data_IF_051022082869
#
_entry.id   IF_051022082869
#
_cell.length_a   1.000
_cell.length_b   1.000
_cell.length_c   1.000
_cell.angle_alpha   90.00
_cell.angle_beta   90.00
_cell.angle_gamma   90.00
#
_symmetry.space_group_name_H-M   'P 1'
#
loop_
_entity.id
_entity.type
_entity.pdbx_description
1 polymer ?
#
# COMPACT_ATOMS: atom_id res chain seq x y z
N UNK A 1 4.75 -39.52 60.37
CA UNK A 1 5.96 -38.49 60.95
C UNK A 1 6.94 -38.78 59.90
N UNK A 2 7.64 -37.67 58.79
CA UNK A 2 8.66 -37.77 58.42
C UNK A 2 9.59 -38.25 57.59
N UNK A 3 9.29 -38.14 56.15
CA UNK A 3 10.31 -38.06 55.14
C UNK A 3 11.52 -38.55 55.04
N UNK A 4 11.83 -39.82 54.86
CA UNK A 4 12.58 -39.80 53.10
C UNK A 4 13.89 -38.67 52.82
N UNK A 5 14.88 -39.25 52.84
CA UNK A 5 15.72 -39.84 52.13
C UNK A 5 16.35 -39.92 50.65
N UNK A 6 17.65 -40.31 50.64
CA UNK A 6 18.98 -39.95 49.77
C UNK A 6 19.71 -38.72 49.29
N UNK A 7 21.15 -38.47 49.87
CA UNK A 7 21.97 -39.35 48.58
C UNK A 7 22.23 -38.32 47.72
N UNK A 8 23.12 -37.43 47.69
CA UNK A 8 24.09 -37.05 45.91
C UNK A 8 25.13 -37.26 45.93
N UNK A 9 24.53 -37.96 44.86
CA UNK A 9 26.28 -38.90 44.64
C UNK A 9 26.74 -37.80 43.16
N UNK A 10 27.78 -37.39 42.91
CA UNK A 10 28.67 -37.51 42.24
C UNK A 10 28.53 -37.24 40.65
N UNK A 11 28.90 -36.61 39.73
CA UNK A 11 29.15 -36.80 38.05
C UNK A 11 29.40 -35.84 37.35
N UNK A 12 30.67 -36.30 36.99
CA UNK A 12 31.68 -35.18 36.26
C UNK A 12 31.01 -34.95 34.87
N UNK A 13 30.78 -33.61 34.09
CA UNK A 13 30.61 -33.35 32.89
C UNK A 13 31.51 -32.78 32.12
N UNK A 14 32.66 -33.56 31.34
CA UNK A 14 33.27 -33.42 30.22
C UNK A 14 33.07 -32.68 29.64
N UNK A 15 34.30 -31.24 29.38
CA UNK A 15 33.58 -30.37 28.63
C UNK A 15 33.95 -30.32 27.14
N UNK A 16 33.06 -29.94 25.90
CA UNK A 16 32.85 -30.11 24.44
C UNK A 16 33.31 -29.25 24.35
N UNK A 17 34.55 -28.72 23.26
CA UNK A 17 35.09 -27.95 22.99
C UNK A 17 35.00 -28.59 21.15
N UNK A 18 34.13 -28.01 21.28
CA UNK A 18 32.77 -27.82 19.68
C UNK A 18 33.46 -27.10 18.82
N UNK A 19 34.18 -27.19 18.08
CA UNK A 19 34.28 -26.02 16.81
C UNK A 19 32.92 -25.52 16.11
N UNK A 20 32.71 -24.26 16.73
CA UNK A 20 31.92 -23.75 16.00
C UNK A 20 31.90 -23.01 14.47
N UNK A 21 32.16 -23.93 13.35
CA UNK A 21 32.01 -23.57 12.70
C UNK A 21 30.99 -22.29 11.51
N UNK A 22 31.18 -21.30 12.08
CA UNK A 22 30.73 -20.20 11.12
C UNK A 22 30.26 -20.16 9.80
N UNK A 23 29.24 -20.90 9.19
CA UNK A 23 29.05 -21.00 7.96
C UNK A 23 28.08 -19.59 7.89
N UNK A 24 28.95 -18.75 7.05
CA UNK A 24 28.61 -17.80 6.70
C UNK A 24 28.13 -18.08 5.16
N UNK A 25 26.63 -18.26 5.48
CA UNK A 25 25.95 -18.88 4.19
C UNK A 25 26.00 -16.91 3.52
N UNK A 26 26.22 -17.01 2.57
CA UNK A 26 26.61 -15.83 1.30
C UNK A 26 24.96 -16.31 0.75
N UNK A 27 24.34 -15.49 1.15
CA UNK A 27 23.06 -15.39 0.30
C UNK A 27 23.25 -14.60 -0.55
N UNK A 28 23.22 -14.70 -1.74
CA UNK A 28 23.13 -13.90 -3.42
C UNK A 28 22.36 -12.74 -2.46
N UNK A 29 22.43 -11.14 -2.76
CA UNK A 29 22.15 -10.19 -2.08
C UNK A 29 20.63 -10.17 -3.19
N UNK A 30 19.91 -10.81 -2.75
CA UNK A 30 18.34 -10.54 -3.72
C UNK A 30 18.24 -8.86 -3.74
N UNK A 31 18.35 -8.28 -4.24
CA UNK A 31 18.42 -6.74 -4.56
C UNK A 31 16.86 -6.82 -3.99
N UNK A 32 16.69 -6.49 -2.80
CA UNK A 32 15.05 -6.29 -2.28
C UNK A 32 14.52 -5.74 -3.34
N UNK A 33 13.22 -5.84 -3.54
CA UNK A 33 12.50 -4.52 -4.01
C UNK A 33 12.20 -3.27 -3.78
N UNK A 34 12.40 -2.02 -4.24
CA UNK A 34 12.47 -0.86 -3.19
C UNK A 34 10.74 -0.83 -2.93
N UNK A 35 11.06 -0.98 -1.32
CA UNK A 35 9.48 -1.06 -0.41
C UNK A 35 8.20 0.05 -0.90
N UNK A 36 9.00 0.57 -1.54
CA UNK A 36 8.20 2.14 -2.21
C UNK A 36 7.29 2.18 -3.23
N UNK A 37 7.74 0.84 -3.99
CA UNK A 37 7.41 0.87 -5.23
C UNK A 37 6.72 -0.21 -5.64
N UNK A 38 5.57 -0.49 -5.29
CA UNK A 38 4.76 -1.74 -5.11
C UNK A 38 4.75 -2.38 -6.92
N UNK A 39 4.78 -3.60 -6.70
CA UNK A 39 5.16 -4.07 -8.26
C UNK A 39 3.29 -4.57 -8.32
N UNK A 40 3.50 -4.06 -10.16
CA UNK A 40 2.32 -4.22 -11.20
C UNK A 40 1.03 -5.67 -10.69
N UNK A 41 0.25 -5.85 -10.75
CA UNK A 41 -0.55 -6.75 -10.12
C UNK A 41 -0.34 -7.50 -11.91
N UNK A 42 -0.58 -8.97 -11.09
CA UNK A 42 -0.32 -9.77 -12.83
C UNK A 42 -1.72 -9.75 -13.37
N UNK A 43 -1.73 -9.51 -14.98
CA UNK A 43 -2.94 -9.77 -16.23
C UNK A 43 -4.08 -10.61 -15.66
N UNK A 44 -5.41 -10.38 -15.88
CA UNK A 44 -6.15 -11.37 -14.79
C UNK A 44 -6.45 -11.17 -13.04
N UNK A 45 -5.56 -10.26 -12.34
CA UNK A 45 -5.73 -10.26 -11.19
C UNK A 45 -6.53 -8.93 -10.76
N UNK A 46 -7.50 -8.89 -10.09
CA UNK A 46 -7.89 -7.93 -9.30
C UNK A 46 -8.16 -7.81 -7.79
N UNK A 47 -7.85 -6.66 -7.33
CA UNK A 47 -7.86 -6.36 -6.09
C UNK A 47 -9.61 -5.84 -6.03
N UNK A 48 -10.30 -6.25 -4.96
CA UNK A 48 -11.46 -5.22 -4.74
C UNK A 48 -11.55 -4.48 -3.55
N UNK A 49 -12.21 -3.47 -3.38
CA UNK A 49 -12.95 -2.61 -2.43
C UNK A 49 -14.23 -2.34 -2.14
N UNK A 50 -14.80 -2.98 -1.17
CA UNK A 50 -16.27 -2.86 -0.74
C UNK A 50 -16.42 -2.20 0.40
N UNK A 51 -17.57 -1.75 0.82
CA UNK A 51 -17.93 -1.59 1.96
C UNK A 51 -17.53 -1.97 3.00
N UNK A 52 -17.19 -2.99 3.24
CA UNK A 52 -17.11 -3.62 4.54
C UNK A 52 -15.43 -4.12 4.57
N UNK A 53 -14.77 -4.42 5.40
CA UNK A 53 -13.21 -4.97 5.78
C UNK A 53 -12.60 -6.26 5.33
N UNK A 54 -13.81 -7.43 5.53
CA UNK A 54 -13.71 -8.61 5.23
C UNK A 54 -13.24 -8.92 4.40
N UNK A 55 -14.36 -8.18 3.35
CA UNK A 55 -14.60 -8.46 1.78
C UNK A 55 -13.82 -7.63 0.90
N UNK A 56 -13.15 -6.70 1.32
CA UNK A 56 -11.48 -5.96 0.65
C UNK A 56 -10.79 -6.36 0.35
N UNK A 57 -9.76 -6.76 -0.29
CA UNK A 57 -8.45 -7.31 -0.83
C UNK A 57 -7.03 -6.67 -0.11
N UNK A 58 -7.46 -5.30 0.56
CA UNK A 58 -6.72 -4.49 0.83
C UNK A 58 -6.45 -4.72 2.38
N UNK A 59 -5.15 -5.11 3.11
CA UNK A 59 -5.05 -5.07 4.67
C UNK A 59 -4.26 -3.75 4.84
N UNK A 60 -4.95 -2.91 4.13
CA UNK A 60 -3.64 -1.47 4.87
C UNK A 60 -4.87 -0.45 4.74
N UNK A 61 -5.77 -0.48 4.66
CA UNK A 61 -6.74 1.02 4.63
C UNK A 61 -7.00 1.88 5.65
N UNK A 62 -6.95 3.08 5.96
CA UNK A 62 -6.63 3.50 7.31
C UNK A 62 -4.92 3.80 7.96
N UNK A 63 -4.14 3.02 7.04
CA UNK A 63 -2.72 2.94 7.94
C UNK A 63 -1.89 3.13 6.47
N UNK A 64 -1.68 4.35 6.14
CA UNK A 64 -1.09 4.50 4.76
C UNK A 64 0.60 4.50 4.98
N UNK A 65 1.21 3.21 5.68
CA UNK A 65 2.66 3.15 5.77
C UNK A 65 3.52 2.81 4.15
N UNK A 66 2.47 2.52 3.17
CA UNK A 66 3.09 1.90 1.94
C UNK A 66 2.59 3.22 0.91
N UNK A 67 2.91 3.42 -0.23
CA UNK A 67 2.17 4.48 -1.35
C UNK A 67 1.14 3.42 -1.78
N UNK A 68 1.13 2.33 -1.97
CA UNK A 68 -0.23 1.52 -2.28
C UNK A 68 -1.41 1.53 -0.75
N UNK A 69 -0.75 1.41 0.21
CA UNK A 69 -1.89 1.54 1.41
C UNK A 69 -2.35 3.01 1.33
N UNK A 70 -1.51 4.03 1.03
CA UNK A 70 -1.93 5.80 0.77
C UNK A 70 -2.92 5.63 -0.09
N UNK A 71 -2.96 5.20 -1.22
CA UNK A 71 -4.25 4.79 -2.64
C UNK A 71 -5.21 4.50 -2.35
N UNK A 72 -4.95 3.07 -1.46
CA UNK A 72 -6.09 1.63 -0.62
C UNK A 72 -6.75 2.74 0.12
N UNK A 73 -6.55 3.65 0.95
CA UNK A 73 -7.24 4.65 2.02
C UNK A 73 -8.02 5.37 1.13
N UNK A 74 -7.31 6.30 0.37
CA UNK A 74 -8.38 7.67 -0.20
C UNK A 74 -9.25 6.62 -1.37
N UNK A 75 -9.22 5.74 -1.88
CA UNK A 75 -10.17 4.75 -2.65
C UNK A 75 -11.31 4.69 -1.64
N UNK A 76 -10.53 3.97 -0.15
CA UNK A 76 -11.92 3.47 0.76
C UNK A 76 -12.33 4.75 1.23
N UNK A 77 -11.55 5.86 1.30
CA UNK A 77 -12.27 7.44 1.76
C UNK A 77 -13.47 7.69 0.92
N UNK A 78 -13.39 7.13 -0.41
CA UNK A 78 -14.40 7.59 -1.94
C UNK A 78 -15.61 6.53 -1.21
N UNK A 79 -15.10 5.09 -1.39
CA UNK A 79 -16.29 4.08 -1.37
C UNK A 79 -17.07 4.26 -0.37
N UNK A 80 -16.44 4.18 1.06
CA UNK A 80 -17.13 4.48 2.32
C UNK A 80 -17.53 5.80 3.08
N UNK A 81 -17.13 6.87 2.37
CA UNK A 81 -17.33 8.05 2.62
C UNK A 81 -16.43 8.45 4.13
N UNK A 82 -15.54 8.11 4.31
CA UNK A 82 -14.94 8.10 5.45
C UNK A 82 -14.21 9.22 5.40
N UNK A 83 -14.27 10.18 6.37
CA UNK A 83 -13.58 11.31 6.43
C UNK A 83 -12.29 11.40 7.01
N UNK A 84 -11.93 10.51 7.73
CA UNK A 84 -10.91 10.11 8.18
C UNK A 84 -10.09 9.37 7.71
N UNK A 85 -10.42 8.59 6.92
CA UNK A 85 -10.15 8.31 5.55
C UNK A 85 -9.00 8.87 4.79
N UNK A 86 -10.22 9.67 4.41
CA UNK A 86 -9.64 11.43 3.40
C UNK A 86 -8.42 11.84 4.12
N UNK A 87 -8.24 12.41 5.61
CA UNK A 87 -7.86 13.18 6.30
C UNK A 87 -6.43 12.11 6.27
N UNK A 88 -6.30 10.75 6.19
CA UNK A 88 -5.02 10.44 6.97
C UNK A 88 -4.34 10.47 5.22
N UNK A 89 -4.75 9.98 4.68
CA UNK A 89 -4.33 9.70 3.02
C UNK A 89 -3.92 10.91 2.41
N UNK A 90 -5.01 12.01 2.10
CA UNK A 90 -4.75 13.21 1.53
C UNK A 90 -3.29 13.71 2.07
N UNK A 91 -2.67 14.68 1.28
CA UNK A 91 -1.83 15.92 2.24
C UNK A 91 -2.55 16.80 2.86
N UNK A 92 -1.63 17.42 3.93
CA UNK A 92 -2.31 18.41 4.39
C UNK A 92 -2.60 19.56 3.55
N UNK A 93 -3.94 19.99 3.57
CA UNK A 93 -4.10 21.36 2.38
C UNK A 93 -4.58 20.80 1.34
N UNK A 94 -4.91 19.62 1.06
CA UNK A 94 -5.16 19.19 -0.57
C UNK A 94 -7.14 19.46 0.04
N UNK A 95 -7.45 20.54 -1.03
CA UNK A 95 -9.06 21.02 -0.60
C UNK A 95 -9.27 19.83 -0.84
N UNK A 96 -10.84 20.39 0.60
CA UNK A 96 -11.47 19.62 0.97
C UNK A 96 -12.30 18.16 0.00
N UNK A 97 -12.06 17.29 0.13
CA UNK A 97 -12.87 15.84 -0.94
C UNK A 97 -14.18 16.56 -0.71
N UNK A 98 -14.51 17.14 -0.86
CA UNK A 98 -16.34 17.57 -1.41
C UNK A 98 -16.83 16.64 -2.02
N UNK A 99 -15.88 16.11 -3.35
CA UNK A 99 -15.92 14.86 -3.75
C UNK A 99 -16.63 14.00 -3.12
N UNK A 100 -15.87 13.28 -1.92
CA UNK A 100 -17.03 11.95 -0.84
C UNK A 100 -18.25 12.88 -0.60
N UNK A 101 -18.55 13.98 -0.57
CA UNK A 101 -19.80 14.74 0.08
C UNK A 101 -21.00 14.26 -1.20
N UNK A 102 -20.25 14.69 -2.13
CA UNK A 102 -21.10 15.79 -3.07
C UNK A 102 -21.49 14.01 -4.31
N UNK A 103 -20.82 12.77 -4.25
CA UNK A 103 -21.24 11.96 -4.96
C UNK A 103 -21.87 10.78 -4.28
N UNK A 104 -23.22 10.94 -4.05
CA UNK A 104 -23.52 9.23 -3.78
C UNK A 104 -22.80 8.44 -4.94
N UNK A 105 -22.07 7.65 -4.72
CA UNK A 105 -21.43 6.42 -5.55
C UNK A 105 -22.65 5.91 -5.15
N UNK A 106 -23.37 5.41 -6.63
CA UNK A 106 -24.44 4.52 -6.59
C UNK A 106 -23.98 2.74 -6.64
N UNK A 107 -22.48 2.41 -6.72
CA UNK A 107 -22.08 1.26 -6.74
C UNK A 107 -21.32 1.35 -5.31
N UNK A 108 -22.01 0.14 -4.78
CA UNK A 108 -20.86 -0.70 -3.62
C UNK A 108 -19.29 -0.96 -3.36
N UNK A 109 -19.38 -1.56 -4.83
CA UNK A 109 -18.26 -2.24 -5.06
C UNK A 109 -17.10 -1.68 -5.77
N UNK A 110 -15.91 -1.83 -5.93
CA UNK A 110 -15.16 -1.49 -6.96
C UNK A 110 -13.76 -2.69 -7.20
N UNK A 111 -13.74 -2.93 -8.27
CA UNK A 111 -12.34 -3.62 -8.26
C UNK A 111 -11.04 -2.68 -9.06
N UNK A 112 -10.22 -3.30 -9.00
CA UNK A 112 -9.04 -2.15 -9.53
C UNK A 112 -7.50 -3.11 -9.64
N UNK A 113 -6.58 -2.62 -10.59
CA UNK A 113 -5.47 -3.51 -10.39
C UNK A 113 -4.48 -2.34 -10.93
N UNK A 114 -2.98 -2.73 -9.83
CA UNK A 114 -1.85 -1.36 -10.03
C UNK A 114 -1.31 -1.87 -11.48
N UNK A 115 -1.82 -0.67 -12.16
CA UNK A 115 -0.89 -0.97 -13.61
C UNK A 115 0.55 -0.78 -13.99
N UNK A 116 1.14 0.64 -13.07
CA UNK A 116 2.29 1.02 -13.05
C UNK A 116 2.97 1.39 -11.83
N UNK A 117 4.18 1.18 -11.03
CA UNK A 117 4.59 2.29 -10.38
C UNK A 117 6.22 2.83 -10.90
N UNK A 118 6.38 4.00 -10.14
CA UNK A 118 8.17 4.35 -9.92
C UNK A 118 7.99 5.29 -9.05
N UNK A 119 9.27 5.44 -8.44
CA UNK A 119 9.82 6.15 -7.65
C UNK A 119 10.47 7.09 -8.48
N UNK A 120 10.29 8.82 -8.27
CA UNK A 120 11.15 9.53 -8.96
C UNK A 120 11.92 9.82 -8.56
N UNK A 121 13.15 10.20 -8.87
CA UNK A 121 14.53 10.75 -9.23
C UNK A 121 14.76 12.14 -9.66
N UNK A 122 16.38 12.57 -8.90
CA UNK A 122 16.20 14.02 -9.64
C UNK A 122 16.40 14.46 -10.82
N UNK A 123 16.63 13.39 -11.59
CA UNK A 123 16.86 13.65 -13.36
C UNK A 123 15.15 13.79 -14.12
N UNK A 124 14.23 13.15 -12.91
CA UNK A 124 12.81 13.02 -13.63
C UNK A 124 11.62 13.36 -12.68
N UNK A 125 11.89 13.44 -11.84
CA UNK A 125 10.64 14.77 -10.83
C UNK A 125 10.00 15.52 -11.69
N UNK A 126 11.35 16.99 -11.85
CA UNK A 126 10.24 17.92 -12.98
C UNK A 126 9.86 17.32 -14.70
N UNK A 127 10.17 16.30 -14.60
CA UNK A 127 9.35 16.43 -15.95
C UNK A 127 8.25 15.73 -15.87
N UNK A 128 7.93 14.88 -14.99
CA UNK A 128 6.50 14.14 -14.55
C UNK A 128 5.27 15.31 -14.14
N UNK A 129 3.89 15.50 -15.19
CA UNK A 129 3.14 16.28 -14.01
C UNK A 129 1.94 15.46 -13.56
N UNK A 130 1.57 15.29 -12.63
CA UNK A 130 0.32 14.64 -12.05
C UNK A 130 -0.63 15.68 -11.76
N UNK A 131 -1.94 15.81 -12.90
CA UNK A 131 -2.29 17.62 -12.45
C UNK A 131 -1.78 18.54 -12.36
N UNK A 132 -1.66 19.22 -11.64
CA UNK A 132 -1.09 20.59 -11.26
C UNK A 132 0.11 20.78 -10.74
N UNK A 133 0.38 19.49 -9.52
CA UNK A 133 1.48 19.42 -8.58
C UNK A 133 2.75 19.17 -9.61
N UNK A 134 3.91 20.04 -9.52
CA UNK A 134 5.20 19.55 -10.07
C UNK A 134 6.02 18.53 -8.78
N UNK A 135 5.86 17.06 -9.22
CA UNK A 135 6.87 15.57 -8.38
C UNK A 135 7.83 16.29 -8.07
N UNK A 136 8.47 16.25 -6.85
CA UNK A 136 9.48 16.21 -6.09
C UNK A 136 10.38 14.69 -6.32
N UNK A 137 11.42 14.87 -5.81
CA UNK A 137 12.93 13.65 -6.28
C UNK A 137 12.06 12.72 -4.92
N UNK A 138 11.70 11.07 -5.28
CA UNK A 138 11.70 10.58 -4.12
C UNK A 138 10.01 10.20 -3.86
N UNK A 139 9.34 11.00 -4.79
CA UNK A 139 7.88 11.09 -4.70
C UNK A 139 7.64 9.70 -5.66
N UNK A 140 6.36 9.10 -5.30
CA UNK A 140 6.34 7.89 -6.13
C UNK A 140 4.86 7.91 -6.65
N UNK A 141 4.78 7.59 -8.05
CA UNK A 141 3.74 7.83 -9.13
C UNK A 141 3.14 6.30 -8.71
N UNK A 142 1.35 6.07 -8.63
CA UNK A 142 1.10 4.59 -9.14
C UNK A 142 -0.12 5.10 -10.36
N UNK A 143 0.17 4.37 -11.11
CA UNK A 143 -1.03 4.31 -12.08
C UNK A 143 -1.83 3.11 -11.72
N UNK A 144 -3.49 3.00 -11.58
CA UNK A 144 -4.45 2.23 -11.39
C UNK A 144 -5.13 1.93 -12.62
N UNK A 145 -5.59 0.82 -12.82
CA UNK A 145 -6.99 1.28 -13.47
C UNK A 145 -8.19 0.46 -12.71
N UNK A 146 -9.33 1.11 -12.43
CA UNK A 146 -10.86 0.62 -12.28
C UNK A 146 -11.81 0.63 -12.71
N UNK A 147 -12.25 -0.56 -12.32
CA UNK A 147 -14.02 -0.48 -12.45
C UNK A 147 -15.47 -1.00 -11.26
N UNK A 148 -16.43 -0.15 -11.69
CA UNK A 148 -17.35 0.06 -10.43
C UNK A 148 -18.33 -1.43 -10.69
N UNK A 149 -19.04 -1.75 -10.02
CA UNK A 149 -20.32 -2.88 -9.99
C UNK A 149 -21.44 -1.86 -10.11
N UNK A 150 -21.98 -1.70 -11.66
CA UNK A 150 -23.35 -1.14 -11.78
C UNK A 150 -24.31 -2.39 -12.14
N UNK A 151 -25.53 -1.74 -12.25
CA UNK A 151 -27.41 -3.22 -12.55
C UNK A 151 -26.64 -3.59 -13.78
N UNK A 152 -25.67 -3.18 -14.66
CA UNK A 152 -25.49 -3.90 -15.94
C UNK A 152 -23.82 -4.60 -15.76
N UNK A 153 -23.14 -4.83 -14.80
CA UNK A 153 -22.34 -5.55 -14.48
C UNK A 153 -20.67 -4.60 -14.25
N UNK A 154 -19.75 -5.09 -14.40
CA UNK A 154 -18.22 -4.14 -14.15
C UNK A 154 -17.85 -3.13 -15.46
N UNK A 155 -18.24 -1.63 -14.65
CA UNK A 155 -18.09 -0.95 -16.01
C UNK A 155 -17.13 -0.21 -15.35
N UNK A 156 -16.58 1.28 -16.39
CA UNK A 156 -15.53 2.47 -16.18
C UNK A 156 -16.80 3.62 -16.06
N UNK A 157 -17.12 4.01 -14.70
CA UNK A 157 -18.55 5.02 -14.58
C UNK A 157 -17.94 6.07 -14.40
N UNK A 158 -17.20 7.28 -15.02
CA UNK A 158 -17.00 8.64 -14.89
C UNK A 158 -15.66 8.60 -15.66
N UNK A 159 -14.62 9.79 -15.84
CA UNK A 159 -13.60 10.08 -15.26
C UNK A 159 -12.89 9.63 -14.36
N UNK A 160 -12.51 8.81 -13.56
CA UNK A 160 -12.13 8.80 -12.14
C UNK A 160 -10.44 8.96 -11.93
N UNK A 161 -10.02 9.38 -11.02
CA UNK A 161 -8.30 9.48 -11.03
C UNK A 161 -7.55 7.94 -10.87
N UNK A 162 -6.92 8.39 -11.58
CA UNK A 162 -6.59 6.69 -12.11
C UNK A 162 -4.69 6.78 -12.20
N UNK A 163 -4.34 7.80 -12.17
CA UNK A 163 -2.76 8.38 -11.79
C UNK A 163 -2.63 9.04 -10.46
N UNK A 164 -1.90 8.62 -9.37
CA UNK A 164 -2.25 9.12 -7.98
C UNK A 164 -0.15 9.55 -8.07
N UNK A 165 -0.34 10.57 -7.32
CA UNK A 165 0.93 11.30 -7.01
C UNK A 165 1.56 10.91 -4.92
N UNK A 166 2.26 10.33 -5.23
CA UNK A 166 2.41 9.96 -3.39
C UNK A 166 3.75 10.20 -3.10
N UNK A 167 3.73 11.24 -1.61
CA UNK A 167 4.78 11.78 -0.91
C UNK A 167 5.13 11.60 0.60
N UNK A 168 6.18 10.91 1.24
CA UNK A 168 6.30 10.42 2.26
C UNK A 168 6.39 12.01 2.97
N UNK A 169 5.24 11.99 4.11
CA UNK A 169 4.84 12.91 4.97
C UNK A 169 5.26 12.44 6.79
N UNK A 170 6.46 12.63 7.14
CA UNK A 170 6.73 12.12 8.32
C UNK A 170 6.74 10.93 8.30
N UNK A 171 5.85 9.58 9.10
CA UNK A 171 6.36 8.14 8.91
C UNK A 171 5.20 7.41 7.82
N UNK A 172 4.42 8.38 7.14
CA UNK A 172 2.77 7.69 6.54
C UNK A 172 3.43 8.39 4.95
N UNK A 173 2.51 7.71 3.60
CA UNK A 173 2.46 8.20 2.45
C UNK A 173 0.92 8.78 2.25
N UNK A 174 1.16 10.11 1.50
CA UNK A 174 0.13 10.31 1.25
C UNK A 174 -0.01 11.03 -0.32
N UNK A 175 -1.57 10.98 -0.85
CA UNK A 175 -1.58 11.58 -1.98
C UNK A 175 -1.75 12.85 -1.95
N UNK A 176 -0.53 13.22 -2.88
CA UNK A 176 -0.29 14.74 -2.73
C UNK A 176 -1.14 15.59 -4.01
N UNK A 177 -1.47 14.74 -5.10
CA UNK A 177 -2.78 15.06 -6.01
C UNK A 177 -2.81 13.70 -7.09
N UNK A 178 -3.64 13.81 -8.16
CA UNK A 178 -4.25 13.08 -9.11
C UNK A 178 -4.60 13.46 -10.18
N UNK A 179 -4.33 12.54 -10.69
CA UNK A 179 -4.87 12.63 -12.40
C UNK A 179 -5.75 11.53 -12.87
N UNK A 180 -6.52 12.08 -13.65
CA UNK A 180 -7.54 11.22 -14.54
C UNK A 180 -7.07 11.07 -16.16
N UNK A 181 -5.84 10.37 -16.13
CA UNK A 181 -5.21 10.21 -17.61
C UNK A 181 -6.49 9.55 -18.68
N UNK A 182 -6.54 10.00 -19.92
CA UNK A 182 -7.51 9.09 -20.72
C UNK A 182 -6.43 8.01 -20.92
N UNK A 183 -7.07 6.59 -20.84
CA UNK A 183 -7.22 5.18 -20.45
C UNK A 183 -6.42 4.47 -21.91
N UNK A 184 -6.63 5.50 -23.02
CA UNK A 184 -5.84 5.05 -24.25
C UNK A 184 -4.57 5.06 -24.63
N UNK A 185 -3.61 4.20 -24.74
CA UNK A 185 -2.13 3.99 -25.08
C UNK A 185 -1.94 5.17 -26.14
#
# INVERSE_FOLDING_TARGET
MEKLGREAAMGWVKGIAGAGALLLAWAPNAMAADPDVPRRDPKGFYRYLTQEADSTTSTCIGNPITPLCAVETVLACFVRKNDDFCRRATWPGFPDLEFSKSMKSPFDDMRYYVQFAKKLGAANAGKYHVGDVVPEPRDVVIGIKKAFMAPGGWGNIYPQPNVYLLRRYKMEWRVVTWHTASTDP
#
